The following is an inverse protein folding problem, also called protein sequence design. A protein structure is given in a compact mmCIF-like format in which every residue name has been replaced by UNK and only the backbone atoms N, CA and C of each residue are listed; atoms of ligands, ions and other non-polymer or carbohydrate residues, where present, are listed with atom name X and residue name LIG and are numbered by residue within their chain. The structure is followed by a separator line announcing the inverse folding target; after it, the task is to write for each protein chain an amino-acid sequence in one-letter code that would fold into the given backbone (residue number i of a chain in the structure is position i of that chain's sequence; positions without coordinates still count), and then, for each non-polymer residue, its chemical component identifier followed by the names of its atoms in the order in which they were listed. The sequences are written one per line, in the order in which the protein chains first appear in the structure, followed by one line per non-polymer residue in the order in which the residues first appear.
data_IF_323016752467
#
_entry.id   IF_323016752467
#
_cell.length_a   1.000
_cell.length_b   1.000
_cell.length_c   1.000
_cell.angle_alpha   90.00
_cell.angle_beta   90.00
_cell.angle_gamma   90.00
#
_symmetry.space_group_name_H-M   'P 1'
#
loop_
_entity.id
_entity.type
_entity.pdbx_description
1 polymer ?
#
# COMPACT_ATOMS: atom_id res chain seq x y z
N UNK A 1 -10.53 17.35 -6.58
CA UNK A 1 -10.04 16.23 -5.51
C UNK A 1 -10.43 15.15 -5.82
N UNK A 2 -10.02 13.72 -5.14
CA UNK A 2 -10.60 12.50 -5.11
C UNK A 2 -11.70 12.32 -4.03
N UNK A 3 -11.27 12.99 -3.04
CA UNK A 3 -12.49 12.86 -1.84
C UNK A 3 -13.81 13.09 -2.70
N UNK A 4 -13.91 14.01 -3.59
CA UNK A 4 -15.20 13.88 -4.11
C UNK A 4 -15.67 13.52 -5.36
N UNK A 5 -14.91 12.43 -6.25
CA UNK A 5 -14.88 11.74 -7.67
C UNK A 5 -15.73 10.52 -6.80
N UNK A 6 -16.92 10.23 -7.55
CA UNK A 6 -17.91 9.45 -7.16
C UNK A 6 -17.55 8.46 -8.48
N UNK A 7 -16.97 8.78 -9.13
CA UNK A 7 -16.93 7.70 -10.74
C UNK A 7 -15.59 6.80 -10.89
N UNK A 8 -14.71 7.64 -10.14
CA UNK A 8 -13.21 7.00 -10.20
C UNK A 8 -12.93 5.59 -9.66
N UNK A 9 -13.04 4.42 -9.91
CA UNK A 9 -12.72 3.38 -9.47
C UNK A 9 -11.60 2.85 -9.67
N UNK A 10 -10.45 3.24 -10.74
CA UNK A 10 -9.26 2.89 -10.85
C UNK A 10 -8.27 4.01 -11.26
N UNK A 11 -6.78 4.38 -10.32
CA UNK A 11 -6.49 4.97 -10.77
C UNK A 11 -4.60 4.81 -10.90
N UNK A 12 -3.84 5.08 -11.84
CA UNK A 12 -2.40 4.50 -11.97
C UNK A 12 -1.64 6.01 -12.12
N UNK A 13 -0.72 6.23 -11.12
CA UNK A 13 0.04 7.05 -11.29
C UNK A 13 1.53 6.80 -11.22
N UNK A 14 1.41 5.59 -11.50
CA UNK A 14 3.00 4.75 -11.47
C UNK A 14 3.83 5.74 -12.27
N UNK A 15 5.59 5.50 -12.10
CA UNK A 15 6.37 6.13 -13.09
C UNK A 15 6.15 7.80 -13.14
N UNK A 16 5.98 8.22 -11.94
CA UNK A 16 5.68 9.62 -12.26
C UNK A 16 6.04 10.61 -11.48
N UNK A 17 7.03 10.52 -10.78
CA UNK A 17 8.28 11.26 -9.67
C UNK A 17 7.61 11.36 -8.67
N UNK A 18 6.36 11.15 -8.12
CA UNK A 18 5.79 11.76 -7.14
C UNK A 18 6.61 11.46 -5.97
N UNK A 19 6.96 12.85 -5.36
CA UNK A 19 7.86 13.04 -4.10
C UNK A 19 6.50 12.97 -2.84
N UNK A 20 7.75 12.84 -1.93
CA UNK A 20 6.72 12.86 -0.44
C UNK A 20 5.25 13.20 -0.17
N UNK A 21 5.75 14.76 -0.60
CA UNK A 21 4.67 15.84 -0.53
C UNK A 21 3.31 15.90 -1.43
N UNK A 22 3.99 15.05 -2.53
CA UNK A 22 2.45 15.04 -3.32
C UNK A 22 2.10 13.58 -2.98
N UNK A 23 2.54 12.45 -2.52
CA UNK A 23 2.53 10.96 -2.28
C UNK A 23 1.15 11.57 -1.18
N UNK A 24 1.71 12.91 0.03
CA UNK A 24 1.45 12.60 1.26
C UNK A 24 0.04 13.07 0.78
N UNK A 25 0.02 14.48 0.16
CA UNK A 25 -1.53 14.84 -0.60
C UNK A 25 -2.59 13.90 -1.36
N UNK A 26 -1.90 12.95 -2.24
CA UNK A 26 -2.36 12.03 -2.65
C UNK A 26 -3.38 11.41 -1.71
N UNK A 27 -2.65 10.58 -0.62
CA UNK A 27 -3.36 10.17 0.43
C UNK A 27 -4.32 10.89 1.26
N UNK A 28 -3.75 12.27 1.14
CA UNK A 28 -5.13 12.80 1.97
C UNK A 28 -6.55 13.20 1.16
N UNK A 29 -6.01 13.00 -0.01
CA UNK A 29 -7.50 13.25 -0.48
C UNK A 29 -8.58 12.21 -0.75
N UNK A 30 -7.94 10.97 -0.76
CA UNK A 30 -8.40 9.88 -0.28
C UNK A 30 -9.45 10.07 0.98
N UNK A 31 -9.64 10.68 1.80
CA UNK A 31 -10.06 10.40 2.50
C UNK A 31 -11.99 10.53 2.48
N UNK A 32 -12.31 10.12 3.26
CA UNK A 32 -14.01 9.30 2.71
C UNK A 32 -14.09 9.11 1.37
N UNK A 33 -13.45 8.53 0.36
CA UNK A 33 -13.40 7.99 -0.62
C UNK A 33 -14.02 7.05 -0.87
N UNK A 34 -14.82 6.47 -1.36
CA UNK A 34 -15.58 5.87 -1.40
C UNK A 34 -15.94 4.58 -2.82
N UNK A 35 -15.25 4.96 -3.53
CA UNK A 35 -15.29 4.78 -5.12
C UNK A 35 -14.07 3.77 -5.40
N UNK A 36 -13.04 4.60 -5.13
CA UNK A 36 -11.41 4.29 -5.42
C UNK A 36 -11.30 2.59 -4.68
N UNK A 37 -11.03 2.22 -5.37
CA UNK A 37 -10.92 0.75 -5.27
C UNK A 37 -9.29 0.17 -5.36
N UNK A 38 -8.42 0.88 -6.78
CA UNK A 38 -7.39 0.68 -7.16
C UNK A 38 -6.76 1.78 -7.33
N UNK A 39 -5.25 2.16 -6.67
CA UNK A 39 -4.23 3.18 -6.32
C UNK A 39 -3.20 2.59 -6.73
N UNK A 40 -2.24 2.59 -7.87
CA UNK A 40 -1.22 2.51 -8.72
C UNK A 40 0.25 3.42 -8.00
N UNK A 41 1.36 3.50 -7.31
CA UNK A 41 1.83 4.44 -7.07
C UNK A 41 3.19 3.66 -7.22
N UNK A 42 3.33 2.60 -8.08
CA UNK A 42 4.88 2.25 -7.98
C UNK A 42 5.63 2.93 -8.81
N UNK A 43 7.54 2.78 -8.42
CA UNK A 43 8.22 3.78 -9.35
C UNK A 43 8.56 4.98 -8.80
N UNK A 44 7.90 5.53 -7.71
CA UNK A 44 7.50 6.91 -7.47
C UNK A 44 8.63 6.65 -6.32
N UNK A 45 8.94 8.04 -6.21
CA UNK A 45 10.00 8.28 -5.17
C UNK A 45 9.23 9.07 -3.49
N UNK A 46 8.43 7.58 -3.55
CA UNK A 46 7.43 7.97 -2.33
C UNK A 46 8.23 7.22 -1.11
N UNK A 47 8.36 8.20 0.50
CA UNK A 47 9.14 8.11 1.65
C UNK A 47 8.58 6.95 2.68
N UNK A 48 9.40 7.08 3.93
CA UNK A 48 8.16 6.17 4.96
C UNK A 48 7.32 6.87 5.34
N UNK A 49 7.00 8.68 4.96
CA UNK A 49 6.28 9.95 5.57
C UNK A 49 4.49 9.05 4.81
N UNK A 50 4.96 8.66 3.53
CA UNK A 50 3.59 8.56 2.87
C UNK A 50 3.08 7.43 3.46
N UNK A 51 4.06 5.78 3.91
CA UNK A 51 3.56 5.20 4.36
C UNK A 51 2.63 5.18 5.78
N UNK A 52 3.31 6.44 6.22
CA UNK A 52 2.97 6.55 7.96
C UNK A 52 1.92 8.01 7.87
N UNK A 53 1.22 8.35 6.71
CA UNK A 53 0.14 8.72 6.06
C UNK A 53 -0.94 7.82 5.66
N UNK A 54 -0.97 6.63 4.88
CA UNK A 54 -1.79 5.91 4.83
C UNK A 54 -2.38 4.82 5.97
N UNK A 55 -1.54 5.33 7.27
CA UNK A 55 -1.75 4.17 8.05
C UNK A 55 -2.91 5.23 8.45
N UNK A 56 -2.16 6.43 8.96
CA UNK A 56 -3.50 7.42 9.43
C UNK A 56 -4.81 7.82 8.54
N UNK A 57 -4.94 7.72 7.75
CA UNK A 57 -6.22 8.12 7.06
C UNK A 57 -6.78 6.51 6.94
N UNK A 58 -6.19 5.71 6.55
CA UNK A 58 -6.85 4.00 6.30
C UNK A 58 -7.35 3.93 7.69
N UNK A 59 -6.58 4.36 9.01
CA UNK A 59 -7.45 3.98 10.70
C UNK A 59 -8.54 4.58 10.36
N UNK A 60 -8.86 5.57 10.14
CA UNK A 60 -9.99 7.08 10.46
C UNK A 60 -11.40 6.60 9.11
N UNK A 61 -10.84 6.24 7.84
CA UNK A 61 -11.49 6.56 7.12
C UNK A 61 -12.31 4.98 6.53
N UNK A 62 -13.20 5.46 6.18
CA UNK A 62 -13.82 3.48 6.21
C UNK A 62 -13.73 3.70 4.01
N UNK A 63 -12.53 3.56 3.53
CA UNK A 63 -12.12 3.31 2.14
C UNK A 63 -12.74 1.91 1.46
N UNK A 64 -13.28 2.17 0.09
CA UNK A 64 -13.34 1.01 -0.73
C UNK A 64 -12.39 0.52 -1.63
N UNK A 65 -10.89 1.15 -0.77
CA UNK A 65 -9.47 0.69 -1.77
C UNK A 65 -9.18 -0.60 -1.22
N UNK A 66 -9.34 -1.16 -2.13
CA UNK A 66 -8.69 -3.20 -1.99
C UNK A 66 -7.43 -3.04 -2.65
N UNK A 67 -6.65 -2.47 -3.41
CA UNK A 67 -5.60 -2.50 -4.39
C UNK A 67 -5.19 -1.40 -4.12
N UNK A 68 -3.46 -1.68 -3.05
CA UNK A 68 -2.28 -0.37 -3.54
C UNK A 68 -1.31 -1.22 -3.94
N UNK A 69 -0.52 -0.20 -4.85
CA UNK A 69 0.82 -0.70 -5.44
C UNK A 69 2.16 0.80 -4.98
N UNK A 70 3.14 0.34 -4.17
CA UNK A 70 3.96 0.76 -3.41
C UNK A 70 4.97 0.17 -4.16
N UNK A 71 5.54 -0.58 -5.32
CA UNK A 71 6.49 -1.42 -5.34
C UNK A 71 7.65 -0.21 -5.81
N UNK A 72 8.54 -0.75 -6.08
CA UNK A 72 10.08 -0.04 -5.99
C UNK A 72 9.83 1.23 -5.91
N UNK A 73 9.61 2.13 -4.59
CA UNK A 73 9.62 3.11 -3.66
C UNK A 73 10.60 3.37 -2.78
N UNK A 74 10.97 4.34 -2.10
CA UNK A 74 11.57 4.05 -1.59
C UNK A 74 11.71 4.47 -0.19
N UNK A 75 10.30 3.37 0.30
CA UNK A 75 9.49 3.15 1.47
C UNK A 75 10.91 2.04 1.92
N UNK A 76 11.21 2.22 3.37
CA UNK A 76 11.97 1.23 4.10
C UNK A 76 11.37 0.02 4.71
N UNK A 77 11.83 -1.54 4.26
CA UNK A 77 11.28 -2.55 4.69
C UNK A 77 10.54 -2.31 6.33
N UNK A 78 10.88 -1.47 7.03
CA UNK A 78 10.79 -1.04 8.25
C UNK A 78 9.26 -0.58 8.37
N UNK A 79 9.02 0.49 7.59
CA UNK A 79 7.80 0.99 7.45
C UNK A 79 6.80 0.05 7.00
N UNK A 80 7.89 -0.40 6.18
CA UNK A 80 5.96 -1.35 5.18
C UNK A 80 5.41 -3.03 6.20
N UNK A 81 6.58 -2.85 7.02
CA UNK A 81 6.41 -3.93 8.35
C UNK A 81 5.71 -3.32 9.15
N UNK A 82 5.36 -2.31 9.06
CA UNK A 82 4.52 -1.42 10.06
C UNK A 82 3.03 -1.16 9.92
N UNK A 83 3.39 -0.76 7.78
CA UNK A 83 1.74 -0.56 7.56
C UNK A 83 1.26 -1.83 7.55
N UNK A 84 1.61 -2.82 7.35
CA UNK A 84 0.83 -4.21 7.15
C UNK A 84 0.61 -5.05 8.24
N UNK A 85 1.50 -4.19 9.52
CA UNK A 85 0.63 -5.19 10.75
C UNK A 85 -0.35 -4.45 11.17
N UNK A 86 -0.70 -2.20 10.46
CA UNK A 86 -1.80 -1.66 10.81
C UNK A 86 -2.44 -2.86 9.96
N UNK A 87 -2.37 -2.99 8.67
CA UNK A 87 -3.48 -3.09 7.84
C UNK A 87 -4.61 -4.76 8.47
N UNK A 88 -3.50 -5.47 8.82
CA UNK A 88 -3.84 -6.84 9.55
C UNK A 88 -5.01 -6.31 10.90
N UNK A 89 -4.71 -5.53 11.59
CA UNK A 89 -5.35 -5.18 12.86
C UNK A 89 -6.67 -3.82 12.51
N UNK A 90 -6.80 -3.74 11.60
CA UNK A 90 -7.65 -2.61 10.74
C UNK A 90 -8.61 -3.41 10.57
N UNK A 91 -10.06 -2.93 10.30
CA UNK A 91 -11.15 -3.35 9.62
C UNK A 91 -11.48 -2.94 8.05
N UNK A 92 -9.78 -2.94 6.88
CA UNK A 92 -9.66 -2.12 5.94
C UNK A 92 -10.09 -3.23 4.76
N UNK A 93 -10.41 -2.75 4.04
CA UNK A 93 -10.94 -3.15 2.81
C UNK A 93 -9.76 -3.71 2.11
N UNK A 94 -8.44 -3.29 2.48
CA UNK A 94 -7.60 -3.43 1.63
C UNK A 94 -6.92 -4.80 1.58
N UNK A 95 -6.90 -5.71 0.68
CA UNK A 95 -6.77 -7.36 0.48
C UNK A 95 -5.52 -7.34 -0.34
N UNK A 96 -5.26 -6.10 -1.41
CA UNK A 96 -3.54 -6.44 -2.09
C UNK A 96 -2.80 -5.24 -2.14
N UNK A 97 -1.53 -5.52 -0.80
CA UNK A 97 -0.71 -4.54 -1.44
C UNK A 97 0.55 -4.87 -1.74
N UNK A 98 0.69 -4.40 -2.86
CA UNK A 98 2.35 -4.67 -3.62
C UNK A 98 2.76 -3.75 -3.02
N UNK A 99 4.13 -4.01 -2.13
CA UNK A 99 5.06 -3.33 -1.28
C UNK A 99 6.64 -3.56 -1.68
N UNK A 100 6.99 -3.93 -3.17
CA UNK A 100 8.02 -4.16 -3.93
C UNK A 100 9.14 -4.97 -3.17
N UNK A 101 10.17 -5.37 -3.93
CA UNK A 101 11.09 -6.22 -3.77
C UNK A 101 11.89 -5.71 -2.46
N UNK A 102 11.22 -5.01 -1.65
CA UNK A 102 12.14 -4.86 -0.65
C UNK A 102 11.72 -5.43 0.65
N UNK A 103 10.85 -6.40 0.41
CA UNK A 103 10.35 -7.27 1.30
C UNK A 103 11.47 -8.71 1.28
N UNK A 104 12.01 -8.91 0.63
CA UNK A 104 12.93 -10.09 0.29
C UNK A 104 13.68 -10.04 1.33
N UNK A 105 14.02 -9.18 2.32
CA UNK A 105 14.58 -9.40 3.85
C UNK A 105 13.94 -10.06 4.30
N UNK A 106 12.81 -10.52 4.44
CA UNK A 106 11.57 -11.10 5.30
C UNK A 106 11.13 -12.86 4.70
N UNK A 107 11.92 -13.38 6.17
CA UNK A 107 11.55 -14.92 5.96
C UNK A 107 10.44 -15.45 5.55
N UNK A 108 10.83 -16.63 4.51
CA UNK A 108 9.61 -17.52 3.97
C UNK A 108 8.22 -17.59 5.26
N UNK A 109 8.63 -17.90 6.21
CA UNK A 109 7.88 -17.68 7.20
C UNK A 109 6.81 -16.29 7.57
N UNK A 110 7.32 -15.30 7.36
CA UNK A 110 7.21 -14.23 7.30
C UNK A 110 6.65 -13.58 6.23
N UNK A 111 6.53 -13.79 5.09
CA UNK A 111 6.03 -13.83 3.71
C UNK A 111 4.70 -14.42 3.45
N UNK A 112 4.60 -15.89 4.24
CA UNK A 112 3.46 -16.78 4.43
C UNK A 112 2.33 -16.01 5.33
N UNK A 113 2.75 -15.69 6.33
CA UNK A 113 1.80 -14.65 7.60
C UNK A 113 1.44 -13.44 6.61
N UNK A 114 2.52 -12.83 5.63
CA UNK A 114 1.95 -11.82 4.90
C UNK A 114 0.77 -11.79 3.86
N UNK A 115 0.43 -12.99 3.16
CA UNK A 115 0.17 -13.59 2.08
C UNK A 115 -1.55 -13.71 2.32
N UNK A 116 -1.94 -13.10 4.02
CA UNK A 116 -3.63 -12.90 4.23
C UNK A 116 -3.57 -11.76 5.10
N UNK A 117 -4.05 -10.54 4.79
CA UNK A 117 -4.66 -9.52 5.26
C UNK A 117 -6.36 -9.91 5.48
N UNK A 118 -7.14 -9.58 6.56
CA UNK A 118 -8.37 -10.23 6.86
C UNK A 118 -8.94 -11.19 5.86
N UNK A 119 -8.39 -12.16 6.27
CA UNK A 119 -8.78 -13.57 5.11
C UNK A 119 -9.07 -13.37 3.70
N UNK A 120 -7.95 -12.25 2.94
CA UNK A 120 -8.22 -12.11 1.91
C UNK A 120 -6.88 -12.38 1.65
N UNK A 121 -6.32 -13.14 0.87
CA UNK A 121 -5.27 -13.74 0.21
C UNK A 121 -4.42 -12.15 -0.70
N UNK A 122 -3.34 -11.89 0.50
CA UNK A 122 -2.30 -10.66 0.08
C UNK A 122 -1.04 -10.97 -1.01
N UNK A 123 -1.57 -10.94 -2.44
CA UNK A 123 -0.80 -10.99 -3.63
C UNK A 123 0.26 -9.99 -3.06
N UNK A 124 1.24 -10.29 -2.46
CA UNK A 124 2.40 -9.62 -2.36
C UNK A 124 3.44 -9.95 -4.16
N UNK A 125 3.03 -9.06 -5.00
CA UNK A 125 3.40 -9.27 -6.85
C UNK A 125 5.05 -9.26 -6.71
N UNK A 126 5.51 -10.23 -7.33
CA UNK A 126 6.95 -10.71 -7.58
C UNK A 126 7.92 -10.84 -6.70
N UNK A 127 7.69 -11.48 -5.00
CA UNK A 127 8.34 -12.14 -4.65
C UNK A 127 8.66 -13.44 -4.87
N UNK A 128 10.32 -13.16 -4.63
CA UNK A 128 11.21 -14.49 -4.98
C UNK A 128 11.58 -15.25 -3.77
N UNK A 129 11.88 -16.31 -3.45
CA UNK A 129 12.37 -16.76 -2.50
C UNK A 129 13.79 -16.00 -2.10
N UNK A 130 14.42 -16.01 -0.97
CA UNK A 130 16.07 -15.98 -1.18
C UNK A 130 16.90 -17.07 -1.32
N UNK A 131 17.83 -17.10 -2.13
CA UNK A 131 18.54 -18.33 -2.44
C UNK A 131 19.36 -18.78 -1.35
N UNK A 132 18.37 -20.50 -1.27
CA UNK A 132 19.14 -21.02 -0.13
C UNK A 132 20.50 -21.58 -0.30
N UNK A 133 20.54 -20.93 1.05
CA UNK A 133 22.10 -20.97 1.58
C UNK A 133 23.04 -22.71 1.27
#
# INVERSE_FOLDING_TARGET
MLRSNQTLENLSLSSNRIGTDGGETLIASLCDNTTLSKLLLAQNPLDDAVCMRCIEVFSKHNLTLQVLDLNDTNISPAALKNFVAHLKKSKSKINRASLGEHILTMSEKEHKNLSTISGNPLEVANWRPPPAS
#
